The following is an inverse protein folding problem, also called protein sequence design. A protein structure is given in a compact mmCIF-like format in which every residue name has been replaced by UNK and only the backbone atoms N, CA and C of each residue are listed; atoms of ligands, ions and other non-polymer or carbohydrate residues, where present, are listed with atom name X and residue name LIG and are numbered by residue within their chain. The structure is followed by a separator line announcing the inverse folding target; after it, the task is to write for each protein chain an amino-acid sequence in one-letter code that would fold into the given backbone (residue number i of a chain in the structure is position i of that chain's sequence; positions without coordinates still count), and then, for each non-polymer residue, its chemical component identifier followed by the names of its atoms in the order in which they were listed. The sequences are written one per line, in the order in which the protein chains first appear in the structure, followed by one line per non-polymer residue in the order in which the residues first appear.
data_IF_164555729856
#
_entry.id   IF_164555729856
#
_cell.length_a   1.000
_cell.length_b   1.000
_cell.length_c   1.000
_cell.angle_alpha   90.00
_cell.angle_beta   90.00
_cell.angle_gamma   90.00
#
_symmetry.space_group_name_H-M   'P 1'
#
loop_
_entity.id
_entity.type
_entity.pdbx_description
1 polymer ?
#
# COMPACT_ATOMS: atom_id res chain seq x y z
N UNK A 1 34.94 23.21 -14.60
CA UNK A 1 36.27 23.78 -14.49
C UNK A 1 36.32 25.07 -13.87
N UNK A 2 37.11 25.54 -12.43
CA UNK A 2 37.45 26.40 -11.95
C UNK A 2 38.21 26.89 -11.20
N UNK A 3 38.17 27.75 -10.13
CA UNK A 3 39.44 28.19 -9.40
C UNK A 3 38.52 28.60 -8.29
N UNK A 4 38.45 28.53 -6.91
CA UNK A 4 38.18 28.65 -5.50
C UNK A 4 39.14 28.78 -4.84
N UNK A 5 38.68 30.53 -3.91
CA UNK A 5 39.55 30.97 -3.17
C UNK A 5 38.74 30.92 -1.58
N UNK A 6 39.85 31.12 -0.87
CA UNK A 6 39.04 31.10 0.46
C UNK A 6 38.30 32.71 0.32
N UNK A 7 37.45 33.15 0.82
CA UNK A 7 37.10 34.72 0.97
C UNK A 7 35.97 34.67 -0.42
N UNK A 8 36.06 33.66 -1.06
CA UNK A 8 35.05 33.76 -2.15
C UNK A 8 33.55 33.47 -1.66
N UNK A 9 32.25 34.14 -2.30
CA UNK A 9 30.94 33.98 -2.11
C UNK A 9 30.69 32.66 -2.77
N UNK A 10 29.60 31.93 -2.06
CA UNK A 10 29.52 30.59 -3.26
C UNK A 10 27.84 30.53 -2.93
N UNK A 11 27.32 29.98 -3.81
CA UNK A 11 25.87 30.01 -3.39
C UNK A 11 25.69 28.70 -4.09
N UNK A 12 25.10 27.98 -3.26
CA UNK A 12 24.51 26.10 -3.35
C UNK A 12 22.63 25.98 -3.01
N UNK A 13 22.51 25.04 -3.43
CA UNK A 13 21.20 25.13 -3.24
C UNK A 13 20.87 24.46 -1.36
N UNK A 14 20.06 25.23 -1.24
CA UNK A 14 19.79 24.46 0.19
C UNK A 14 17.83 24.06 0.27
N UNK A 15 17.47 23.60 1.57
CA UNK A 15 16.64 22.95 1.56
C UNK A 15 15.14 23.99 1.45
N UNK A 16 15.20 24.84 2.10
CA UNK A 16 14.53 25.89 2.06
C UNK A 16 14.88 27.32 0.84
N UNK A 17 15.50 26.90 0.24
CA UNK A 17 15.97 28.19 -0.89
C UNK A 17 17.73 28.11 -1.44
N UNK A 18 18.05 28.66 -1.85
CA UNK A 18 19.46 29.15 -2.41
C UNK A 18 20.04 29.61 -0.41
N UNK A 19 21.45 28.83 -0.85
CA UNK A 19 21.78 29.54 0.39
C UNK A 19 23.27 30.12 -0.10
N UNK A 20 23.73 31.43 0.13
CA UNK A 20 24.68 32.54 0.00
C UNK A 20 25.53 32.58 1.17
N UNK A 21 26.74 32.24 1.18
CA UNK A 21 27.70 32.01 1.89
C UNK A 21 29.18 32.47 1.77
N UNK A 22 30.02 32.96 2.34
CA UNK A 22 31.63 33.15 2.73
C UNK A 22 32.40 31.83 2.69
N UNK A 23 33.28 31.40 1.76
CA UNK A 23 33.81 30.63 2.05
C UNK A 23 35.17 30.90 3.34
N UNK A 24 35.13 30.16 4.11
CA UNK A 24 36.05 30.18 4.99
C UNK A 24 37.28 29.41 5.66
N UNK A 25 37.60 28.13 4.57
CA UNK A 25 38.25 27.16 4.87
C UNK A 25 38.62 26.26 3.52
N UNK A 26 39.35 26.03 3.26
CA UNK A 26 38.97 25.03 1.84
C UNK A 26 40.35 23.83 2.35
N UNK A 27 39.35 22.36 2.31
CA UNK A 27 40.48 21.61 3.31
C UNK A 27 40.36 20.07 2.07
N UNK A 28 42.13 19.89 2.29
CA UNK A 28 42.38 18.23 1.67
C UNK A 28 42.39 17.75 2.23
N UNK A 29 42.33 15.95 2.35
CA UNK A 29 42.78 15.09 2.74
C UNK A 29 44.39 15.16 2.06
N UNK A 30 45.22 14.44 2.82
CA UNK A 30 47.06 14.46 2.26
C UNK A 30 46.75 13.52 1.41
N UNK A 31 48.04 14.02 0.30
CA UNK A 31 48.11 12.93 -0.91
C UNK A 31 47.52 11.27 -0.73
N UNK A 32 47.13 10.76 -1.31
CA UNK A 32 46.90 9.36 -2.29
C UNK A 32 46.10 8.47 -0.25
N UNK A 33 45.06 9.25 0.50
CA UNK A 33 44.32 8.48 1.14
C UNK A 33 42.64 9.12 1.10
N UNK A 34 42.01 8.51 1.71
CA UNK A 34 40.68 8.24 0.61
C UNK A 34 40.02 9.24 2.16
N UNK A 35 38.98 10.30 1.66
CA UNK A 35 38.06 11.35 2.07
C UNK A 35 37.39 10.52 3.53
N UNK A 36 36.78 9.48 3.16
CA UNK A 36 35.67 8.52 4.08
C UNK A 36 36.48 8.05 5.28
N UNK A 37 38.16 8.56 5.15
CA UNK A 37 38.90 7.94 6.67
C UNK A 37 38.99 9.09 7.10
N UNK A 38 39.15 8.87 8.77
CA UNK A 38 39.92 10.18 9.48
C UNK A 38 40.92 10.68 9.67
N UNK A 39 40.91 11.50 8.44
CA UNK A 39 42.56 12.02 8.46
C UNK A 39 42.58 13.58 8.72
N UNK A 40 43.92 13.68 8.90
CA UNK A 40 44.36 15.27 9.01
C UNK A 40 43.73 16.17 7.88
N UNK A 41 43.71 17.21 7.52
CA UNK A 41 42.82 17.50 6.66
C UNK A 41 44.26 19.02 6.49
N UNK A 42 44.48 19.38 5.11
CA UNK A 42 45.39 20.48 5.40
C UNK A 42 44.95 21.61 4.64
N UNK A 43 45.16 22.69 5.16
CA UNK A 43 44.22 24.04 4.39
C UNK A 43 44.84 24.57 3.40
N UNK A 44 44.02 25.16 2.30
CA UNK A 44 44.50 25.58 1.25
C UNK A 44 43.87 27.32 0.75
N UNK A 45 44.64 28.29 0.35
CA UNK A 45 44.22 29.38 0.07
C UNK A 45 43.41 29.32 -1.05
N UNK A 46 43.89 28.60 -1.91
CA UNK A 46 43.51 28.78 -3.45
C UNK A 46 43.80 27.16 -3.83
N UNK A 47 42.34 26.69 -4.48
CA UNK A 47 42.38 25.56 -5.28
C UNK A 47 41.63 25.80 -6.92
N UNK A 48 42.38 24.77 -7.21
CA UNK A 48 42.10 24.46 -9.11
C UNK A 48 41.46 23.31 -9.51
N UNK A 49 40.58 22.84 -10.18
CA UNK A 49 39.63 21.43 -10.89
C UNK A 49 41.01 20.74 -11.37
N UNK A 50 40.94 19.69 -11.30
CA UNK A 50 40.13 18.70 -11.08
C UNK A 50 40.20 18.15 -9.74
N UNK A 51 39.83 18.02 -8.65
CA UNK A 51 39.97 17.61 -7.42
C UNK A 51 38.85 17.49 -6.21
N UNK A 52 38.59 16.43 -5.35
CA UNK A 52 37.52 16.82 -4.26
C UNK A 52 38.03 17.55 -2.83
N UNK A 53 37.14 18.67 -2.74
CA UNK A 53 37.36 19.10 -1.61
C UNK A 53 36.26 19.47 -0.60
N UNK A 54 36.78 20.02 0.95
CA UNK A 54 35.94 19.70 1.79
C UNK A 54 35.92 21.49 1.72
N UNK A 55 34.42 22.39 1.55
CA UNK A 55 34.72 23.39 2.18
C UNK A 55 33.90 23.72 3.60
N UNK A 56 34.69 24.82 3.97
CA UNK A 56 34.10 25.21 5.36
C UNK A 56 33.57 26.66 5.27
N UNK A 57 32.27 26.90 5.63
CA UNK A 57 31.80 27.58 5.21
C UNK A 57 30.11 28.16 6.52
N UNK A 58 29.88 29.06 6.45
CA UNK A 58 28.71 29.51 7.69
C UNK A 58 27.44 28.98 6.94
N UNK A 59 26.41 28.60 7.69
CA UNK A 59 24.92 28.42 7.34
C UNK A 59 24.87 27.32 6.62
N UNK A 60 25.72 26.44 6.51
CA UNK A 60 25.65 24.91 4.96
C UNK A 60 25.01 23.61 6.03
N UNK A 61 24.48 24.22 7.18
CA UNK A 61 23.83 22.96 7.92
C UNK A 61 22.28 22.31 6.85
N UNK A 62 21.45 23.32 6.50
CA UNK A 62 20.64 22.89 5.01
C UNK A 62 20.81 22.68 3.71
N UNK A 63 22.24 22.64 3.75
CA UNK A 63 22.68 22.41 2.32
C UNK A 63 22.26 20.95 1.49
N UNK A 64 21.82 21.11 -0.14
CA UNK A 64 21.25 19.62 -0.25
C UNK A 64 22.77 19.28 -1.37
N UNK A 65 22.97 18.12 -1.45
CA UNK A 65 23.79 17.38 -1.80
C UNK A 65 23.00 17.05 -3.14
N UNK A 66 24.25 16.76 -4.21
CA UNK A 66 24.35 16.26 -5.93
C UNK A 66 23.61 17.55 -6.48
N UNK A 67 23.68 19.11 -6.03
CA UNK A 67 23.44 19.78 -7.07
C UNK A 67 24.91 20.73 -6.95
N UNK A 68 24.47 21.83 -8.09
CA UNK A 68 25.96 22.97 -8.51
C UNK A 68 26.14 23.69 -7.29
N UNK A 69 27.86 23.92 -7.44
CA UNK A 69 27.98 25.11 -6.31
C UNK A 69 28.40 26.00 -7.63
N UNK A 70 27.81 27.37 -7.59
CA UNK A 70 28.50 28.75 -8.31
C UNK A 70 29.56 29.28 -7.15
N UNK A 71 29.91 30.25 -7.77
CA UNK A 71 31.10 31.37 -7.33
C UNK A 71 30.47 32.90 -7.70
N UNK A 72 29.68 33.65 -6.99
CA UNK A 72 29.45 34.80 -6.94
C UNK A 72 30.45 36.01 -6.77
N UNK A 73 31.12 36.58 -7.34
CA UNK A 73 32.33 37.69 -7.50
C UNK A 73 31.65 39.20 -7.11
N UNK A 74 30.46 39.36 -7.90
CA UNK A 74 29.80 40.55 -8.04
C UNK A 74 28.39 40.18 -7.47
N UNK A 75 27.64 41.48 -7.13
CA UNK A 75 26.24 40.81 -6.48
C UNK A 75 25.12 40.93 -7.97
N UNK A 76 25.56 40.98 -8.87
CA UNK A 76 24.56 40.82 -10.09
C UNK A 76 24.22 39.31 -9.90
N UNK A 77 26.19 38.78 -10.12
CA UNK A 77 26.32 37.64 -10.44
C UNK A 77 25.89 36.56 -9.61
N UNK A 78 25.94 37.31 -8.46
CA UNK A 78 24.76 36.07 -6.71
C UNK A 78 23.37 36.25 -6.94
N UNK A 79 22.46 37.42 -7.61
CA UNK A 79 21.69 37.27 -8.01
C UNK A 79 21.16 36.13 -9.16
N UNK A 80 21.89 36.31 -10.20
CA UNK A 80 21.80 35.57 -11.42
C UNK A 80 21.50 33.77 -10.95
N UNK A 81 22.94 33.81 -10.07
CA UNK A 81 23.09 31.92 -9.39
C UNK A 81 22.32 31.67 -8.65
N UNK A 82 21.88 32.28 -7.62
CA UNK A 82 19.97 32.22 -6.93
C UNK A 82 19.31 31.36 -7.94
N UNK A 83 18.78 32.32 -8.45
CA UNK A 83 17.81 31.96 -9.82
C UNK A 83 18.57 30.72 -10.82
N UNK A 84 19.59 30.62 -11.05
CA UNK A 84 19.97 29.41 -12.07
C UNK A 84 20.02 28.07 -10.65
N UNK A 85 20.04 28.36 -9.92
CA UNK A 85 19.54 27.06 -8.97
C UNK A 85 18.64 26.68 -8.90
N UNK A 86 18.08 27.78 -8.36
CA UNK A 86 15.96 27.36 -8.42
C UNK A 86 15.40 26.90 -9.53
N UNK A 87 16.09 27.41 -10.67
CA UNK A 87 15.68 26.89 -11.83
C UNK A 87 15.76 25.26 -12.13
N UNK A 88 17.27 24.74 -11.79
CA UNK A 88 17.84 23.39 -11.75
C UNK A 88 17.10 22.35 -10.91
N UNK A 89 16.90 23.13 -9.64
CA UNK A 89 15.82 22.17 -8.51
C UNK A 89 14.70 22.33 -8.87
N UNK A 90 13.89 22.97 -9.13
CA UNK A 90 12.38 23.22 -9.73
C UNK A 90 12.20 22.26 -11.30
N UNK A 91 13.60 22.28 -11.88
CA UNK A 91 13.50 21.21 -13.18
C UNK A 91 13.58 19.74 -13.24
N UNK A 92 14.63 19.62 -11.97
CA UNK A 92 14.67 18.40 -11.41
C UNK A 92 13.52 17.75 -11.08
N UNK A 93 12.37 18.64 -9.76
CA UNK A 93 11.18 18.07 -9.61
C UNK A 93 10.81 17.87 -10.27
N UNK A 94 10.20 18.96 -11.67
CA UNK A 94 8.92 18.52 -12.30
C UNK A 94 9.23 17.44 -13.14
N UNK A 95 10.23 17.03 -13.21
CA UNK A 95 10.41 16.11 -14.52
C UNK A 95 9.71 14.37 -13.85
N UNK A 96 9.91 14.51 -12.94
CA UNK A 96 9.10 13.20 -12.21
C UNK A 96 7.46 13.82 -12.23
N UNK A 97 7.40 12.44 -12.98
CA UNK A 97 5.67 12.06 -12.98
C UNK A 97 5.01 11.58 -11.68
N UNK A 98 4.25 12.78 -10.76
CA UNK A 98 3.79 12.25 -9.81
C UNK A 98 2.27 11.51 -10.44
N UNK A 99 1.58 10.54 -9.88
CA UNK A 99 1.02 9.94 -9.61
C UNK A 99 -0.54 10.90 -8.74
N UNK A 100 -1.72 10.44 -9.36
CA UNK A 100 -2.92 11.00 -8.79
C UNK A 100 -3.00 10.61 -7.41
N UNK A 101 -2.78 9.30 -6.86
CA UNK A 101 -3.00 7.94 -5.58
C UNK A 101 -1.75 7.47 -4.98
N UNK A 102 -1.22 7.28 -4.40
CA UNK A 102 0.09 6.92 -3.90
C UNK A 102 0.26 7.80 -2.78
N UNK A 103 1.53 6.88 -2.45
CA UNK A 103 2.71 7.08 -0.90
C UNK A 103 3.49 8.78 -1.42
N UNK A 104 3.18 9.47 0.30
CA UNK A 104 4.04 10.51 0.11
C UNK A 104 6.26 10.08 0.06
N UNK A 105 6.69 10.80 -0.55
CA UNK A 105 7.89 10.34 -0.50
C UNK A 105 8.72 11.73 0.10
N UNK A 106 9.79 11.18 0.85
CA UNK A 106 10.52 12.67 1.66
C UNK A 106 12.05 11.95 1.83
N UNK A 107 13.00 12.40 1.46
CA UNK A 107 14.63 12.21 1.07
C UNK A 107 15.48 13.39 1.21
N UNK A 108 16.85 13.30 1.92
CA UNK A 108 17.65 14.12 2.49
C UNK A 108 18.36 14.47 0.83
N UNK A 109 18.48 14.18 0.04
CA UNK A 109 18.85 14.32 -1.15
C UNK A 109 18.32 14.13 -2.53
N UNK A 110 18.57 14.97 -3.86
CA UNK A 110 18.12 14.58 -5.11
C UNK A 110 18.38 12.72 -5.23
N UNK A 111 19.50 12.87 -5.25
CA UNK A 111 20.28 11.01 -5.58
C UNK A 111 19.40 9.98 -4.59
N UNK A 112 19.60 10.58 -3.58
CA UNK A 112 18.61 9.33 -2.47
C UNK A 112 17.19 9.64 -2.99
N UNK A 113 16.58 10.31 -3.47
CA UNK A 113 15.30 10.62 -4.06
C UNK A 113 14.97 9.66 -4.95
N UNK A 114 15.81 9.96 -5.94
CA UNK A 114 15.81 9.22 -7.15
C UNK A 114 15.91 7.54 -7.19
N UNK A 115 16.73 7.15 -6.45
CA UNK A 115 17.08 5.90 -5.90
C UNK A 115 15.51 5.61 -5.35
N UNK A 116 15.06 5.62 -4.48
CA UNK A 116 13.65 5.82 -3.69
C UNK A 116 12.49 5.90 -4.40
N UNK A 117 12.21 6.49 -5.32
CA UNK A 117 11.66 6.73 -6.47
C UNK A 117 11.69 5.21 -7.48
N UNK A 118 12.94 4.77 -7.93
CA UNK A 118 12.70 3.80 -8.88
C UNK A 118 12.77 2.30 -8.00
N UNK A 119 12.78 2.42 -6.85
CA UNK A 119 12.50 1.06 -5.90
C UNK A 119 11.23 1.00 -5.31
N UNK A 120 10.42 1.84 -5.42
CA UNK A 120 9.26 2.46 -5.42
C UNK A 120 8.37 2.03 -7.01
N UNK A 121 8.72 1.82 -7.87
CA UNK A 121 8.26 1.89 -9.86
C UNK A 121 8.68 0.39 -10.02
N UNK A 122 9.77 -0.49 -9.49
CA UNK A 122 10.07 -1.12 -9.86
C UNK A 122 9.13 -2.58 -8.60
N UNK A 123 8.56 -1.80 -7.31
CA UNK A 123 7.44 -2.38 -6.42
C UNK A 123 6.09 -2.40 -6.69
N UNK A 124 5.67 -1.87 -8.08
CA UNK A 124 5.01 -1.26 -8.49
C UNK A 124 3.72 -0.72 -7.09
N UNK A 125 4.81 0.45 -6.82
CA UNK A 125 3.98 1.27 -5.43
C UNK A 125 3.94 3.27 -6.09
N UNK A 126 2.93 3.30 -6.34
CA UNK A 126 2.85 4.61 -6.85
C UNK A 126 3.32 5.69 -6.06
N UNK A 127 3.30 6.91 -6.00
CA UNK A 127 3.84 7.54 -5.31
C UNK A 127 2.91 9.35 -5.83
N UNK A 128 2.32 10.04 -5.41
CA UNK A 128 1.82 10.93 -5.03
C UNK A 128 2.09 12.69 -4.95
N UNK A 129 3.23 12.58 -4.35
CA UNK A 129 3.58 13.43 -3.56
C UNK A 129 5.65 13.27 -3.49
N UNK A 130 6.14 13.83 -4.03
CA UNK A 130 7.82 14.12 -3.60
C UNK A 130 8.20 15.74 -2.68
N UNK A 131 8.99 15.37 -1.90
CA UNK A 131 9.53 16.57 -1.74
C UNK A 131 10.98 16.57 -0.83
N UNK A 132 12.19 17.69 -0.67
CA UNK A 132 13.33 17.07 -0.11
C UNK A 132 13.22 17.94 0.98
N UNK A 133 14.25 17.04 1.85
CA UNK A 133 14.44 18.45 3.38
C UNK A 133 13.76 17.11 4.56
N UNK A 134 13.36 18.01 5.55
CA UNK A 134 12.58 17.52 6.73
C UNK A 134 11.30 17.35 6.49
N UNK A 135 10.68 16.68 6.94
CA UNK A 135 8.80 16.54 6.94
C UNK A 135 8.44 17.34 7.47
N UNK A 136 7.69 18.49 7.27
CA UNK A 136 6.89 19.32 7.98
C UNK A 136 5.30 18.92 7.89
N UNK A 137 4.45 20.01 8.67
CA UNK A 137 3.09 19.62 8.53
C UNK A 137 2.40 19.90 7.05
N UNK A 138 2.88 20.49 6.12
CA UNK A 138 2.50 21.03 4.63
C UNK A 138 2.22 18.97 3.96
N UNK A 139 3.56 18.50 4.18
CA UNK A 139 3.62 17.24 3.56
C UNK A 139 2.55 16.41 4.34
N UNK A 140 2.10 16.37 5.11
CA UNK A 140 1.30 15.67 6.00
C UNK A 140 -0.10 15.76 5.58
N UNK A 141 -0.48 17.19 4.66
CA UNK A 141 -1.49 18.08 4.83
C UNK A 141 -1.70 16.88 3.17
N UNK A 142 -0.48 16.83 2.91
CA UNK A 142 -0.70 16.77 0.75
C UNK A 142 -0.85 14.80 1.33
N UNK A 143 -0.08 14.13 2.26
CA UNK A 143 -0.58 12.91 2.55
C UNK A 143 -2.14 12.48 3.01
N UNK A 144 -2.41 13.51 3.30
CA UNK A 144 -3.60 12.94 4.03
C UNK A 144 -5.42 12.88 3.34
N UNK A 145 -4.92 13.78 2.09
CA UNK A 145 -5.77 13.80 1.01
C UNK A 145 -5.72 11.97 0.45
N UNK A 146 -4.63 11.64 0.68
CA UNK A 146 -5.63 10.14 0.24
C UNK A 146 -6.06 9.09 1.26
N UNK A 147 -6.28 9.50 2.57
CA UNK A 147 -7.57 8.90 3.25
C UNK A 147 -8.77 8.79 2.83
N UNK A 148 -9.56 10.00 2.28
CA UNK A 148 -10.48 9.66 1.58
C UNK A 148 -10.82 9.07 -0.14
N UNK A 149 -9.54 8.66 -0.52
CA UNK A 149 -9.74 7.91 -1.62
C UNK A 149 -8.93 6.51 -2.07
N UNK A 150 -7.77 6.25 -1.31
CA UNK A 150 -7.08 5.44 -1.12
C UNK A 150 -6.25 5.04 0.19
N UNK A 151 -6.86 4.53 1.45
CA UNK A 151 -6.32 4.49 2.80
C UNK A 151 -4.99 4.16 2.78
N UNK A 152 -4.62 2.87 2.23
CA UNK A 152 -3.20 2.38 2.31
C UNK A 152 -2.25 2.83 1.64
N UNK A 153 -2.76 4.12 0.75
CA UNK A 153 -1.77 5.45 0.50
C UNK A 153 -1.38 6.10 1.27
N UNK A 154 -2.34 6.59 2.22
CA UNK A 154 -1.82 7.91 3.08
C UNK A 154 -0.75 7.30 4.62
N UNK A 155 0.43 7.49 4.00
CA UNK A 155 1.38 7.49 4.53
C UNK A 155 2.56 8.40 3.91
N UNK A 156 3.71 8.34 4.74
CA UNK A 156 5.13 9.45 4.53
C UNK A 156 5.79 8.27 4.46
N UNK A 157 6.73 8.38 3.56
CA UNK A 157 8.00 7.50 3.74
C UNK A 157 9.45 8.31 3.43
N UNK A 158 9.76 8.91 4.81
CA UNK A 158 11.10 9.96 5.10
C UNK A 158 12.25 8.95 5.16
N UNK A 159 12.95 9.26 3.93
CA UNK A 159 14.52 8.45 3.38
C UNK A 159 15.31 9.86 4.08
N UNK A 160 16.12 9.15 5.78
CA UNK A 160 17.13 9.94 5.92
C UNK A 160 16.83 11.65 6.34
N UNK A 161 15.98 11.48 7.16
CA UNK A 161 15.11 12.91 6.96
C UNK A 161 14.83 12.77 8.47
N UNK A 162 14.62 14.11 8.96
CA UNK A 162 14.49 14.49 10.31
C UNK A 162 12.81 14.66 10.01
N UNK A 163 11.53 14.60 11.12
CA UNK A 163 10.46 14.69 11.25
C UNK A 163 10.47 16.02 11.80
N UNK A 164 9.60 17.06 11.78
CA UNK A 164 9.46 18.67 12.58
C UNK A 164 8.31 17.80 13.55
N UNK A 165 8.53 18.08 14.88
CA UNK A 165 7.70 17.90 15.57
C UNK A 165 6.22 18.09 15.36
N UNK A 166 5.58 19.60 14.74
CA UNK A 166 4.57 19.74 14.42
C UNK A 166 3.72 18.57 13.22
N UNK A 167 4.69 18.50 12.53
CA UNK A 167 4.35 17.29 11.45
C UNK A 167 4.04 16.09 12.20
N UNK A 168 4.96 15.56 13.01
CA UNK A 168 4.26 14.24 13.85
C UNK A 168 2.92 14.51 14.51
N UNK A 169 2.49 15.47 15.13
CA UNK A 169 1.04 15.67 16.14
C UNK A 169 0.65 15.72 15.09
N UNK A 170 0.57 16.35 13.73
CA UNK A 170 -0.60 16.34 12.93
C UNK A 170 -0.71 15.14 12.28
N UNK A 171 0.32 14.68 12.23
CA UNK A 171 0.24 13.23 11.23
C UNK A 171 -1.05 12.09 12.44
N UNK A 172 -0.23 11.95 13.62
CA UNK A 172 -1.17 11.31 14.59
C UNK A 172 -2.62 12.02 14.71
N UNK A 173 -2.90 12.92 14.57
CA UNK A 173 -4.14 13.59 14.88
C UNK A 173 -5.35 13.36 13.32
N UNK A 174 -4.30 12.84 12.28
CA UNK A 174 -5.34 13.08 10.84
C UNK A 174 -5.61 11.62 10.85
N UNK A 175 -4.65 10.21 11.35
CA UNK A 175 -4.17 9.42 10.96
C UNK A 175 -3.45 8.88 9.91
N UNK A 176 -2.80 9.69 9.76
CA UNK A 176 -1.42 9.43 8.34
C UNK A 176 -0.27 8.59 9.27
N UNK A 177 0.39 7.76 8.40
CA UNK A 177 1.15 7.17 8.94
C UNK A 177 2.48 7.47 8.84
N UNK A 178 3.85 8.18 9.31
CA UNK A 178 5.10 8.43 9.13
C UNK A 178 5.90 7.38 8.98
N UNK A 179 6.60 6.75 8.31
CA UNK A 179 7.82 5.58 8.45
C UNK A 179 8.94 6.44 8.04
N UNK A 180 9.88 6.31 9.07
CA UNK A 180 10.96 7.37 9.14
C UNK A 180 12.02 5.75 8.97
N UNK A 181 13.56 6.21 8.62
CA UNK A 181 14.84 5.05 8.16
C UNK A 181 15.67 5.82 7.20
N UNK A 182 16.91 5.18 7.63
CA UNK A 182 18.37 5.87 7.47
C UNK A 182 18.42 4.59 6.31
N UNK A 183 18.30 3.54 6.09
CA UNK A 183 18.07 2.36 5.04
C UNK A 183 16.96 2.08 4.27
N UNK A 184 16.47 2.49 3.16
CA UNK A 184 15.94 2.38 2.28
C UNK A 184 14.96 0.73 2.31
N UNK A 185 15.33 -0.71 2.67
CA UNK A 185 15.20 -1.61 2.74
C UNK A 185 14.35 -1.35 3.73
N UNK A 186 14.57 -1.14 5.16
CA UNK A 186 13.78 -0.80 6.42
C UNK A 186 11.99 0.26 5.90
N UNK A 187 12.48 0.75 5.21
CA UNK A 187 11.63 1.62 4.96
C UNK A 187 10.71 0.89 4.58
N UNK A 188 10.72 0.43 3.37
CA UNK A 188 10.11 -0.98 2.52
C UNK A 188 9.35 -1.80 3.42
N UNK A 189 10.25 -2.28 4.56
CA UNK A 189 9.84 -3.76 4.99
C UNK A 189 8.40 -3.05 5.65
N UNK A 190 8.69 -1.61 6.66
CA UNK A 190 7.37 -1.09 7.52
C UNK A 190 6.53 -1.02 6.40
N UNK A 191 6.62 -0.08 5.41
CA UNK A 191 5.18 0.11 4.34
C UNK A 191 4.57 -1.77 3.92
N UNK A 192 5.71 -2.64 3.70
CA UNK A 192 4.86 -3.74 3.14
C UNK A 192 4.24 -4.12 4.41
N UNK A 193 4.76 -3.93 5.40
CA UNK A 193 3.98 -4.92 6.95
C UNK A 193 2.41 -3.71 6.98
N UNK A 194 2.62 -2.51 7.02
CA UNK A 194 1.50 -1.79 6.95
C UNK A 194 0.39 -2.38 5.80
N UNK A 195 0.55 -2.43 5.22
CA UNK A 195 0.28 -2.87 3.94
C UNK A 195 -0.79 -3.93 4.15
N UNK A 196 -0.06 -5.42 4.26
CA UNK A 196 -0.58 -6.06 4.90
C UNK A 196 -1.59 -6.52 5.76
N UNK A 197 -0.85 -5.47 6.61
CA UNK A 197 -2.23 -4.89 7.71
C UNK A 197 -3.20 -4.60 7.66
N UNK A 198 -3.25 -3.69 6.66
CA UNK A 198 -4.30 -2.89 5.91
C UNK A 198 -5.20 -3.75 5.46
N UNK A 199 -4.10 -4.31 4.26
CA UNK A 199 -5.08 -5.77 3.48
C UNK A 199 -5.84 -6.19 4.43
N UNK A 200 -5.47 -7.03 5.33
CA UNK A 200 -6.49 -7.92 6.43
C UNK A 200 -7.07 -7.51 7.24
N UNK A 201 -7.02 -5.99 8.01
CA UNK A 201 -8.16 -5.58 8.57
C UNK A 201 -9.40 -5.39 7.85
N UNK A 202 -9.30 -5.14 6.34
CA UNK A 202 -9.81 -4.58 5.30
C UNK A 202 -10.57 -5.99 4.79
N UNK A 203 -10.22 -7.17 4.72
CA UNK A 203 -10.95 -8.36 4.87
C UNK A 203 -11.65 -8.61 5.63
N UNK A 204 -11.26 -8.65 6.89
CA UNK A 204 -11.66 -8.61 8.37
C UNK A 204 -12.92 -7.95 8.03
N UNK A 205 -13.14 -6.75 7.77
CA UNK A 205 -14.49 -6.33 8.19
C UNK A 205 -15.42 -6.32 6.53
N UNK A 206 -14.64 -6.75 5.96
CA UNK A 206 -15.33 -7.43 4.53
C UNK A 206 -15.79 -8.80 4.61
N UNK A 207 -15.39 -9.41 5.18
CA UNK A 207 -15.75 -10.94 5.74
C UNK A 207 -17.09 -11.14 5.73
N UNK A 208 -18.18 -10.62 6.52
CA UNK A 208 -19.55 -11.39 6.96
C UNK A 208 -20.10 -10.94 5.51
N UNK A 209 -19.53 -9.94 4.56
CA UNK A 209 -20.33 -9.82 2.94
C UNK A 209 -20.39 -10.34 2.15
N UNK A 210 -18.75 -11.26 2.37
CA UNK A 210 -18.31 -12.24 1.72
C UNK A 210 -18.66 -13.57 1.22
N UNK A 211 -19.63 -13.74 0.27
CA UNK A 211 -20.51 -15.39 0.17
C UNK A 211 -19.50 -15.87 -0.88
N UNK A 212 -18.82 -16.79 -0.37
CA UNK A 212 -18.27 -17.83 -1.52
C UNK A 212 -18.93 -18.96 -2.57
N UNK A 213 -18.91 -18.95 -3.77
CA UNK A 213 -19.40 -20.10 -4.26
C UNK A 213 -19.40 -21.44 -4.00
N UNK A 214 -20.73 -22.31 -4.05
CA UNK A 214 -21.00 -23.72 -3.71
C UNK A 214 -22.18 -24.10 -4.17
N UNK A 215 -22.08 -25.00 -4.96
CA UNK A 215 -22.64 -25.82 -5.67
C UNK A 215 -22.81 -27.44 -4.60
N UNK A 216 -24.41 -27.93 -4.38
CA UNK A 216 -24.51 -29.16 -3.60
C UNK A 216 -25.55 -29.72 -4.28
N UNK A 217 -25.10 -31.29 -4.34
CA UNK A 217 -26.05 -32.07 -4.59
C UNK A 217 -26.55 -32.66 -2.98
N UNK A 218 -28.07 -33.21 -2.65
CA UNK A 218 -28.72 -33.84 -1.73
C UNK A 218 -28.62 -34.81 -2.10
N UNK A 219 -27.94 -35.84 -0.86
CA UNK A 219 -27.93 -37.29 -0.53
C UNK A 219 -29.40 -38.06 -0.15
N UNK A 220 -30.31 -38.50 -0.77
CA UNK A 220 -31.47 -38.92 -0.64
C UNK A 220 -31.60 -39.74 0.85
N UNK A 221 -30.75 -40.48 1.07
CA UNK A 221 -30.47 -41.23 1.76
C UNK A 221 -30.45 -40.86 3.25
N UNK A 222 -29.69 -39.59 3.32
CA UNK A 222 -29.10 -39.25 4.07
C UNK A 222 -30.17 -37.73 4.33
N UNK A 223 -31.38 -37.74 4.24
CA UNK A 223 -32.38 -36.73 5.07
C UNK A 223 -32.60 -37.27 5.83
N UNK A 224 -32.41 -36.34 6.98
CA UNK A 224 -32.88 -36.51 8.70
C UNK A 224 -33.42 -35.40 9.06
N UNK A 225 -33.51 -34.42 8.57
CA UNK A 225 -35.22 -33.47 9.15
C UNK A 225 -35.25 -32.18 7.75
N UNK A 226 -36.68 -32.53 7.58
CA UNK A 226 -37.01 -32.30 6.30
C UNK A 226 -37.94 -30.45 6.59
N UNK A 227 -38.19 -30.21 7.64
CA UNK A 227 -38.66 -28.89 8.01
C UNK A 227 -38.03 -28.11 9.00
N UNK A 228 -38.08 -26.64 9.52
CA UNK A 228 -37.70 -25.71 10.03
C UNK A 228 -36.29 -26.34 9.53
N UNK A 229 -35.10 -26.40 10.55
CA UNK A 229 -33.74 -26.86 10.42
C UNK A 229 -33.55 -28.33 9.93
N UNK A 230 -33.38 -27.56 8.18
CA UNK A 230 -33.11 -28.88 7.19
C UNK A 230 -31.92 -29.64 7.40
N UNK A 231 -31.66 -30.68 7.96
CA UNK A 231 -30.42 -31.69 7.98
C UNK A 231 -30.27 -32.88 7.21
N UNK A 232 -29.12 -32.37 6.13
CA UNK A 232 -29.21 -33.32 5.09
C UNK A 232 -27.49 -33.85 4.81
N UNK A 233 -27.71 -35.29 4.06
CA UNK A 233 -25.91 -35.71 3.66
C UNK A 233 -26.45 -34.70 2.57
N UNK A 234 -24.74 -33.86 1.60
CA UNK A 234 -24.73 -33.15 0.96
C UNK A 234 -23.81 -33.76 0.11
N UNK A 235 -22.92 -34.00 -1.11
CA UNK A 235 -22.13 -33.99 -2.06
C UNK A 235 -21.82 -32.23 -2.22
N UNK A 236 -20.77 -31.95 -1.81
CA UNK A 236 -20.09 -30.60 -2.90
C UNK A 236 -19.76 -30.90 -4.11
N UNK A 237 -20.72 -30.86 -4.89
CA UNK A 237 -20.36 -30.71 -6.55
C UNK A 237 -19.05 -30.01 -7.04
N UNK A 238 -19.30 -28.62 -6.63
CA UNK A 238 -18.41 -27.40 -6.92
C UNK A 238 -18.22 -26.43 -6.03
N UNK A 239 -16.71 -25.48 -5.83
CA UNK A 239 -16.61 -24.84 -4.90
C UNK A 239 -16.36 -25.34 -3.35
N UNK A 240 -16.72 -24.54 -2.35
CA UNK A 240 -16.76 -24.64 -1.17
C UNK A 240 -17.68 -24.27 -0.07
N UNK A 241 -18.29 -25.66 0.49
CA UNK A 241 -19.62 -24.58 1.49
C UNK A 241 -18.99 -24.44 3.17
N UNK A 242 -19.20 -23.15 3.67
CA UNK A 242 -18.49 -22.59 4.97
C UNK A 242 -19.96 -22.55 5.98
N UNK A 243 -19.75 -22.67 7.24
CA UNK A 243 -20.15 -21.88 7.94
C UNK A 243 -20.97 -20.26 7.76
N UNK A 244 -22.22 -20.20 7.91
CA UNK A 244 -22.85 -18.82 7.42
C UNK A 244 -22.91 -18.74 5.84
N UNK A 245 -22.98 -19.88 4.78
CA UNK A 245 -23.18 -19.46 3.76
C UNK A 245 -24.46 -19.38 3.33
N UNK A 246 -25.49 -18.41 2.88
CA UNK A 246 -26.83 -18.46 2.32
C UNK A 246 -27.15 -19.56 1.53
N UNK A 247 -28.09 -20.28 1.12
CA UNK A 247 -28.29 -21.62 0.46
C UNK A 247 -29.52 -21.22 -0.02
N UNK A 248 -29.65 -21.17 -1.53
CA UNK A 248 -30.92 -21.32 -2.52
C UNK A 248 -31.08 -22.46 -3.27
N UNK A 249 -32.48 -22.71 -4.01
CA UNK A 249 -32.50 -23.68 -4.79
C UNK A 249 -32.89 -22.86 -6.31
N UNK A 250 -32.13 -23.24 -6.70
CA UNK A 250 -31.77 -22.02 -8.46
C UNK A 250 -33.16 -22.59 -9.33
N UNK A 251 -33.57 -23.87 -9.34
CA UNK A 251 -34.29 -24.24 -10.26
C UNK A 251 -35.92 -23.80 -9.52
N UNK A 252 -36.21 -23.84 -8.64
CA UNK A 252 -37.68 -23.23 -8.14
C UNK A 252 -37.59 -21.72 -7.44
N UNK A 253 -37.13 -20.79 -8.83
CA UNK A 253 -37.54 -19.46 -8.52
C UNK A 253 -37.01 -19.01 -7.32
N UNK A 254 -35.26 -19.37 -7.37
CA UNK A 254 -34.50 -18.75 -5.97
C UNK A 254 -35.08 -19.19 -4.87
N UNK A 255 -35.98 -20.47 -4.22
CA UNK A 255 -36.32 -20.61 -2.66
C UNK A 255 -34.75 -20.60 -2.11
N UNK A 256 -34.94 -19.58 -1.16
CA UNK A 256 -34.02 -19.15 0.17
C UNK A 256 -34.72 -20.34 0.72
N UNK A 257 -33.19 -21.09 1.15
CA UNK A 257 -33.51 -22.28 2.33
C UNK A 257 -32.85 -21.70 3.77
N UNK A 258 -31.89 -20.93 4.01
CA UNK A 258 -31.25 -20.38 5.25
C UNK A 258 -29.54 -20.43 4.69
N UNK A 259 -29.01 -20.11 5.60
CA UNK A 259 -28.08 -20.03 6.07
C UNK A 259 -27.90 -21.72 6.95
N UNK A 260 -26.00 -21.85 6.45
CA UNK A 260 -25.36 -23.30 6.72
C UNK A 260 -25.28 -23.08 8.50
N UNK A 261 -25.70 -23.75 9.26
CA UNK A 261 -25.19 -23.41 10.96
C UNK A 261 -24.37 -24.57 11.50
N UNK A 262 -24.27 -25.43 10.62
CA UNK A 262 -23.39 -26.98 11.26
C UNK A 262 -22.85 -27.91 9.43
N UNK A 263 -21.81 -28.18 10.04
CA UNK A 263 -21.19 -29.03 8.45
C UNK A 263 -20.43 -30.11 9.65
N UNK A 264 -20.29 -31.27 9.21
CA UNK A 264 -20.06 -32.03 9.83
C UNK A 264 -19.20 -33.50 9.10
N UNK A 265 -18.36 -33.83 9.10
CA UNK A 265 -17.81 -35.40 8.30
C UNK A 265 -17.91 -36.40 9.67
N UNK A 266 -18.31 -37.05 9.54
CA UNK A 266 -18.28 -38.28 10.49
C UNK A 266 -18.10 -37.88 11.87
N UNK A 267 -19.12 -37.45 11.98
CA UNK A 267 -19.97 -36.62 13.73
C UNK A 267 -18.67 -35.56 14.06
N UNK A 268 -17.46 -35.17 13.62
CA UNK A 268 -16.25 -34.11 13.15
C UNK A 268 -16.77 -32.78 12.89
N UNK A 269 -17.37 -32.19 13.33
CA UNK A 269 -17.51 -30.60 12.92
C UNK A 269 -15.96 -29.98 12.14
N UNK A 270 -16.68 -29.65 11.21
CA UNK A 270 -15.93 -28.94 10.17
C UNK A 270 -16.34 -27.39 9.70
N UNK A 271 -15.40 -26.89 9.51
CA UNK A 271 -15.61 -25.28 9.76
C UNK A 271 -16.01 -24.99 7.79
N UNK A 272 -15.53 -25.72 7.39
CA UNK A 272 -15.54 -25.64 5.62
C UNK A 272 -15.84 -27.33 5.03
N UNK A 273 -16.47 -27.54 4.17
CA UNK A 273 -16.41 -28.41 3.10
C UNK A 273 -15.98 -28.17 1.75
N UNK A 274 -15.19 -28.85 1.10
CA UNK A 274 -14.73 -28.23 -0.09
C UNK A 274 -15.23 -30.09 -1.37
N UNK A 275 -15.15 -29.64 -2.71
CA UNK A 275 -15.39 -30.35 -3.90
C UNK A 275 -15.09 -31.87 -3.92
N UNK A 276 -15.78 -32.81 -3.83
CA UNK A 276 -16.01 -34.11 -3.78
C UNK A 276 -16.32 -34.58 -2.54
N UNK A 277 -16.35 -33.66 -1.06
CA UNK A 277 -16.34 -34.03 0.12
C UNK A 277 -17.76 -34.26 0.37
N UNK A 278 -18.19 -35.78 1.33
CA UNK A 278 -19.87 -35.92 1.50
C UNK A 278 -19.67 -35.23 3.08
N UNK A 279 -20.91 -34.91 3.16
CA UNK A 279 -20.73 -33.96 4.63
C UNK A 279 -22.28 -33.55 4.78
N UNK A 280 -23.05 -34.25 6.10
CA UNK A 280 -24.03 -33.19 6.52
C UNK A 280 -23.81 -31.98 7.13
N UNK A 281 -25.11 -31.63 6.35
CA UNK A 281 -25.31 -30.17 6.48
C UNK A 281 -25.85 -29.68 7.50
N UNK A 282 -26.30 -28.29 7.65
CA UNK A 282 -27.36 -28.26 8.80
C UNK A 282 -28.07 -26.71 8.10
N UNK A 283 -28.83 -26.23 7.21
CA UNK A 283 -29.51 -25.30 6.81
C UNK A 283 -30.76 -24.40 7.97
N UNK A 284 -30.41 -23.63 8.73
CA UNK A 284 -31.54 -22.62 9.38
C UNK A 284 -32.41 -21.66 8.46
N UNK A 285 -33.27 -21.78 8.62
CA UNK A 285 -33.99 -20.52 7.93
C UNK A 285 -34.14 -19.17 8.72
N UNK A 286 -33.49 -18.10 7.35
CA UNK A 286 -33.28 -16.72 8.07
C UNK A 286 -34.82 -15.76 7.73
N UNK A 287 -34.81 -15.26 9.16
CA UNK A 287 -36.28 -14.04 8.95
C UNK A 287 -37.65 -14.99 9.46
N UNK A 288 -38.69 -14.31 9.67
CA UNK A 288 -39.82 -14.75 9.64
C UNK A 288 -40.52 -15.24 8.75
N UNK A 289 -39.74 -16.07 7.07
CA UNK A 289 -40.69 -16.32 6.21
C UNK A 289 -40.70 -17.50 7.01
N UNK A 290 -42.09 -18.88 5.91
CA UNK A 290 -42.40 -19.96 6.02
C UNK A 290 -41.22 -20.87 6.09
N UNK A 291 -40.95 -21.77 6.66
CA UNK A 291 -40.15 -23.06 6.51
C UNK A 291 -40.31 -23.84 5.55
N UNK A 292 -39.26 -23.89 4.28
CA UNK A 292 -39.42 -24.51 3.30
C UNK A 292 -39.34 -26.26 3.51
N UNK A 293 -40.30 -27.13 2.67
CA UNK A 293 -40.14 -28.52 3.37
C UNK A 293 -39.71 -28.96 1.86
N UNK A 294 -38.56 -30.18 2.32
CA UNK A 294 -38.25 -30.73 1.48
C UNK A 294 -39.02 -32.23 1.16
N UNK A 295 -39.08 -32.19 -0.17
CA UNK A 295 -40.47 -33.40 -0.85
C UNK A 295 -41.74 -32.73 -0.99
N UNK A 296 -41.49 -31.31 -1.09
CA UNK A 296 -42.62 -30.55 -1.21
C UNK A 296 -42.20 -29.25 -2.06
N UNK A 297 -40.80 -28.28 -1.54
CA UNK A 297 -40.88 -27.16 -1.51
C UNK A 297 -39.80 -27.51 -3.24
N UNK A 298 -38.84 -28.15 -2.74
CA UNK A 298 -37.29 -28.75 -3.13
C UNK A 298 -37.13 -29.87 -2.83
N UNK A 299 -36.52 -31.15 -3.85
CA UNK A 299 -36.41 -32.26 -3.86
C UNK A 299 -34.67 -32.62 -4.06
N UNK A 300 -34.36 -34.05 -3.99
CA UNK A 300 -33.04 -33.75 -4.07
C UNK A 300 -32.37 -34.32 -5.45
N UNK A 301 -33.44 -33.87 -6.61
CA UNK A 301 -33.33 -33.53 -8.22
C UNK A 301 -33.14 -32.40 -8.16
N UNK A 302 -33.11 -30.98 -7.08
CA UNK A 302 -32.55 -29.53 -7.07
C UNK A 302 -31.49 -29.70 -6.54
N UNK A 303 -30.45 -28.78 -7.25
CA UNK A 303 -29.60 -28.63 -6.66
C UNK A 303 -29.00 -27.30 -5.47
N UNK A 304 -28.64 -27.40 -4.92
CA UNK A 304 -28.59 -26.10 -3.43
C UNK A 304 -27.67 -25.50 -4.01
N UNK A 305 -27.46 -24.26 -4.59
CA UNK A 305 -26.70 -23.14 -4.40
C UNK A 305 -26.30 -22.09 -3.48
N UNK A 306 -24.86 -21.34 -3.34
CA UNK A 306 -24.86 -20.41 -2.34
C UNK A 306 -25.55 -18.98 -3.12
N UNK A 307 -25.87 -18.85 -2.57
CA UNK A 307 -27.09 -17.52 -2.80
C UNK A 307 -26.42 -16.09 -2.68
N UNK A 308 -25.97 -15.45 -3.87
CA UNK A 308 -24.51 -14.34 -3.95
C UNK A 308 -25.60 -13.34 -4.15
N UNK A 309 -25.15 -12.39 -4.19
CA UNK A 309 -25.48 -10.96 -4.07
C UNK A 309 -23.83 -9.85 -5.25
N UNK A 310 -24.36 -9.03 -5.76
CA UNK A 310 -23.28 -8.07 -6.53
C UNK A 310 -22.70 -7.63 -5.33
N UNK A 311 -23.12 -7.02 -4.14
CA UNK A 311 -21.78 -6.52 -3.18
C UNK A 311 -21.13 -7.94 -2.70
N UNK A 312 -21.54 -9.07 -2.81
CA UNK A 312 -20.95 -10.07 -2.35
C UNK A 312 -19.53 -10.92 -3.19
N UNK A 313 -20.18 -10.76 -4.78
CA UNK A 313 -19.28 -11.02 -5.32
C UNK A 313 -17.68 -10.14 -5.69
N UNK A 314 -18.97 -8.54 -5.91
CA UNK A 314 -17.87 -7.52 -5.73
C UNK A 314 -16.31 -7.47 -4.35
N UNK A 315 -17.10 -7.82 -3.08
CA UNK A 315 -16.38 -8.25 -2.11
C UNK A 315 -15.11 -9.23 -2.24
N UNK A 316 -15.95 -10.41 -2.85
CA UNK A 316 -14.89 -11.74 -3.00
C UNK A 316 -13.57 -11.22 -4.25
N UNK A 317 -14.46 -10.43 -5.18
CA UNK A 317 -13.26 -9.82 -6.17
C UNK A 317 -11.97 -9.53 -5.82
N UNK A 318 -12.53 -8.35 -5.13
CA UNK A 318 -11.75 -7.17 -4.56
C UNK A 318 -10.78 -7.78 -3.51
N UNK A 319 -11.13 -8.18 -2.40
CA UNK A 319 -10.47 -8.71 -1.64
C UNK A 319 -10.23 -10.58 -0.68
N UNK A 320 -10.83 -11.25 -1.67
CA UNK A 320 -10.75 -12.66 -1.33
C UNK A 320 -10.46 -13.86 -2.68
N UNK A 321 -9.98 -13.02 -3.84
CA UNK A 321 -9.70 -13.60 -4.90
C UNK A 321 -8.16 -14.45 -5.19
N UNK A 322 -7.34 -14.19 -3.99
CA UNK A 322 -6.47 -15.00 -3.93
C UNK A 322 -6.81 -16.12 -3.12
N UNK A 323 -7.64 -16.90 -2.29
CA UNK A 323 -8.14 -17.62 -1.38
C UNK A 323 -8.81 -18.60 -1.97
N UNK A 324 -9.19 -18.27 -3.19
CA UNK A 324 -9.99 -19.18 -4.29
C UNK A 324 -9.25 -19.69 -5.30
N UNK A 325 -9.43 -21.18 -5.47
CA UNK A 325 -8.76 -21.78 -6.63
C UNK A 325 -9.91 -21.56 -7.69
N UNK A 326 -8.84 -21.88 -8.56
CA UNK A 326 -9.49 -21.63 -10.10
C UNK A 326 -10.80 -21.97 -10.72
N UNK A 327 -10.99 -23.52 -9.97
CA UNK A 327 -12.65 -23.73 -10.41
C UNK A 327 -13.38 -23.20 -9.16
N UNK A 328 -13.33 -22.81 -8.23
CA UNK A 328 -13.87 -22.06 -7.62
C UNK A 328 -14.71 -20.86 -7.65
N UNK A 329 -13.17 -20.33 -8.88
CA UNK A 329 -13.69 -18.69 -9.56
C UNK A 329 -14.21 -18.90 -10.49
N UNK A 330 -14.44 -19.82 -11.38
CA UNK A 330 -15.15 -20.75 -12.43
C UNK A 330 -16.89 -20.50 -11.30
N UNK A 331 -16.83 -21.24 -11.27
CA UNK A 331 -18.42 -21.43 -10.34
C UNK A 331 -18.65 -20.29 -9.89
N UNK A 332 -18.00 -19.30 -9.27
CA UNK A 332 -18.39 -17.80 -9.15
C UNK A 332 -19.06 -17.21 -10.51
N UNK A 333 -18.40 -16.85 -11.52
CA UNK A 333 -18.42 -16.47 -12.77
C UNK A 333 -20.10 -17.71 -13.14
N UNK A 334 -19.94 -18.40 -13.24
CA UNK A 334 -21.27 -19.42 -13.78
C UNK A 334 -22.26 -18.85 -12.64
N UNK A 335 -22.15 -18.95 -11.25
CA UNK A 335 -23.12 -18.38 -9.95
C UNK A 335 -24.01 -16.45 -10.38
N UNK A 336 -22.75 -15.59 -11.15
CA UNK A 336 -22.89 -14.80 -11.63
C UNK A 336 -23.93 -14.80 -12.54
N UNK A 337 -23.73 -15.30 -14.00
CA UNK A 337 -24.80 -15.56 -14.98
C UNK A 337 -26.12 -16.26 -14.20
N UNK A 338 -26.03 -16.95 -13.54
CA UNK A 338 -27.63 -17.94 -12.80
C UNK A 338 -28.19 -16.43 -12.44
N UNK A 339 -27.70 -15.71 -11.37
CA UNK A 339 -28.26 -14.63 -10.54
C UNK A 339 -28.76 -13.42 -11.54
N UNK A 340 -27.94 -13.12 -12.09
CA UNK A 340 -28.14 -12.33 -13.02
C UNK A 340 -27.42 -10.92 -12.40
N UNK A 341 -26.12 -11.10 -12.12
CA UNK A 341 -25.81 -10.03 -11.24
C UNK A 341 -24.87 -9.41 -12.35
N UNK A 342 -24.80 -8.27 -12.12
CA UNK A 342 -23.86 -7.04 -12.94
C UNK A 342 -22.42 -6.93 -13.25
#
# INVERSE_FOLDING_TARGET
NGHLHVGDTIIVAGQEGPIVTQVRGLLMPESNRESRVRNQYQNYKTIKAACGIKIAAKNLEKSMAGLPLFVGRKEDEVDYFKNEIQNILKTALSSIKLQETGVYVQASTLGSLEALLEFLETSNIPYAGINIGPVHRKDIVRASSQLDRKPQWAVVLAFDVKIERDAQDHADSVGVKIFQADIMYHLFDMFLVHREGYKKEDQEKARHLAVFPCKLRVLPEFMFNKRGKIICGVIVEDGFVKLGTPICVPSKEFIELGRVVSIELNHKPLDIARKNSEVSITIEPVGNEAPKIFGRDFDETDLLMSKISQESFDVVKDHFRGDMQKSDWQLMIELKEIFNIL
#
